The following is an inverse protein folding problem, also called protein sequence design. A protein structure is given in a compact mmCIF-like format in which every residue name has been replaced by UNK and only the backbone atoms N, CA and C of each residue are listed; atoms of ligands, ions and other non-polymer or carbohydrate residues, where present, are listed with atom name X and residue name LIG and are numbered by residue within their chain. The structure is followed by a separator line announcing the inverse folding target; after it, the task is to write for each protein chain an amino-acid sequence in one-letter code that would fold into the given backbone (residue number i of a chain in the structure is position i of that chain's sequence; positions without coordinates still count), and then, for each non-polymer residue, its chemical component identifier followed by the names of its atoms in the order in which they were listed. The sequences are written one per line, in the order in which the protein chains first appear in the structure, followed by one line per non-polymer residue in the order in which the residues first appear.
data_IF_887078343194
#
_entry.id   IF_887078343194
#
_cell.length_a   1.000
_cell.length_b   1.000
_cell.length_c   1.000
_cell.angle_alpha   90.00
_cell.angle_beta   90.00
_cell.angle_gamma   90.00
#
_symmetry.space_group_name_H-M   'P 1'
#
loop_
_entity.id
_entity.type
_entity.pdbx_description
1 polymer ?
#
# COMPACT_ATOMS: atom_id res chain seq x y z
N UNK A 1 -25.83 0.20 -33.18
CA UNK A 1 -24.66 1.00 -34.27
C UNK A 1 -22.57 0.92 -33.50
N UNK A 2 -22.06 0.11 -34.19
CA UNK A 2 -20.81 0.48 -34.47
C UNK A 2 -20.30 1.36 -34.25
N UNK A 3 -19.26 1.92 -33.14
CA UNK A 3 -18.69 3.05 -34.26
C UNK A 3 -17.49 2.23 -34.31
N UNK A 4 -17.12 2.56 -35.54
CA UNK A 4 -15.46 2.29 -35.88
C UNK A 4 -14.58 2.62 -35.27
N UNK A 5 -13.89 2.33 -34.86
CA UNK A 5 -12.51 2.61 -34.10
C UNK A 5 -11.66 3.22 -34.88
N UNK A 6 -11.29 4.78 -34.73
CA UNK A 6 -10.53 5.57 -34.96
C UNK A 6 -8.94 4.50 -36.03
N UNK A 7 -8.94 4.42 -37.32
CA UNK A 7 -7.39 3.31 -37.47
C UNK A 7 -6.14 4.25 -36.93
N UNK A 8 -6.17 5.48 -36.74
CA UNK A 8 -4.82 6.21 -36.19
C UNK A 8 -4.34 6.06 -35.08
N UNK A 9 -5.13 5.45 -33.60
CA UNK A 9 -4.85 4.72 -32.60
C UNK A 9 -4.04 3.41 -32.35
N UNK A 10 -3.49 3.32 -32.86
CA UNK A 10 -2.22 1.86 -33.12
C UNK A 10 -2.34 1.58 -30.72
N UNK A 11 -2.92 0.65 -30.66
CA UNK A 11 -3.13 -0.23 -29.29
C UNK A 11 -1.59 -0.39 -29.14
N UNK A 12 -1.33 -0.05 -27.84
CA UNK A 12 -0.13 -0.32 -27.38
C UNK A 12 0.49 -1.78 -27.42
N UNK A 13 1.36 -2.04 -27.79
CA UNK A 13 2.03 -3.71 -27.96
C UNK A 13 1.52 -3.87 -26.24
N UNK A 14 0.81 -4.88 -25.64
CA UNK A 14 0.20 -5.87 -24.58
C UNK A 14 1.21 -5.54 -23.16
N UNK A 15 2.54 -6.03 -23.94
CA UNK A 15 3.77 -6.10 -23.15
C UNK A 15 4.15 -4.83 -22.43
N UNK A 16 4.33 -4.14 -23.38
CA UNK A 16 4.97 -2.88 -23.38
C UNK A 16 3.87 -2.46 -22.39
N UNK A 17 2.86 -2.08 -22.34
CA UNK A 17 1.58 -1.37 -22.02
C UNK A 17 1.92 -1.91 -19.93
N UNK A 18 1.78 -3.52 -19.97
CA UNK A 18 2.13 -4.05 -18.60
C UNK A 18 3.47 -3.68 -17.72
N UNK A 19 4.70 -3.67 -18.86
CA UNK A 19 5.91 -3.21 -18.15
C UNK A 19 5.78 -1.51 -18.02
N UNK A 20 5.49 -0.73 -18.75
CA UNK A 20 4.79 0.46 -18.32
C UNK A 20 4.25 0.61 -17.00
N UNK A 21 2.95 0.17 -16.61
CA UNK A 21 2.27 0.39 -15.68
C UNK A 21 2.82 -0.66 -14.04
N UNK A 22 3.71 -1.67 -14.74
CA UNK A 22 4.20 -1.83 -13.44
C UNK A 22 5.29 -1.50 -12.99
N UNK A 23 6.01 -0.57 -13.97
CA UNK A 23 6.98 0.73 -13.71
C UNK A 23 6.51 1.91 -12.75
N UNK A 24 5.49 2.36 -12.88
CA UNK A 24 4.38 3.01 -12.05
C UNK A 24 4.27 2.36 -10.74
N UNK A 25 3.50 1.01 -10.75
CA UNK A 25 3.49 0.37 -8.99
C UNK A 25 5.27 0.37 -9.05
N UNK A 26 6.19 0.06 -9.41
CA UNK A 26 7.50 -0.22 -8.65
C UNK A 26 7.68 1.00 -8.19
N UNK A 27 7.71 2.11 -9.12
CA UNK A 27 8.10 4.00 -8.48
C UNK A 27 7.33 4.31 -7.13
N UNK A 28 6.04 3.66 -6.99
CA UNK A 28 5.21 3.79 -5.54
C UNK A 28 5.97 3.33 -4.87
N UNK A 29 6.04 2.41 -4.86
CA UNK A 29 6.37 1.33 -3.28
C UNK A 29 8.05 1.34 -3.39
N UNK A 30 8.89 1.37 -4.35
CA UNK A 30 9.98 2.62 -4.09
C UNK A 30 10.31 3.48 -3.09
N UNK A 31 9.41 4.71 -3.43
CA UNK A 31 9.26 6.07 -3.17
C UNK A 31 8.83 5.97 -0.99
N UNK A 32 7.83 5.21 -1.45
CA UNK A 32 7.35 4.11 0.23
C UNK A 32 8.86 3.55 1.07
N UNK A 33 9.11 2.68 0.47
CA UNK A 33 10.51 2.38 1.16
C UNK A 33 11.45 2.50 1.34
N UNK A 34 11.92 3.46 0.70
CA UNK A 34 13.11 4.49 0.93
C UNK A 34 13.11 5.15 1.82
N UNK A 35 12.06 6.02 2.36
CA UNK A 35 11.73 6.65 3.38
C UNK A 35 11.91 6.21 5.15
N UNK A 36 11.56 4.77 5.00
CA UNK A 36 11.57 4.05 6.68
C UNK A 36 12.78 4.14 6.84
N UNK A 37 14.15 4.03 6.31
CA UNK A 37 15.31 4.09 7.10
C UNK A 37 15.44 5.21 7.07
N UNK A 38 15.10 6.31 6.09
CA UNK A 38 15.88 7.16 6.42
C UNK A 38 15.47 8.55 7.79
N UNK A 39 14.24 7.86 8.65
CA UNK A 39 13.94 8.57 9.40
C UNK A 39 14.55 8.92 10.60
N UNK A 40 15.61 8.19 11.12
CA UNK A 40 16.71 8.40 12.09
C UNK A 40 17.56 9.74 11.57
N UNK A 41 18.02 9.99 10.07
CA UNK A 41 18.66 10.93 9.57
C UNK A 41 17.96 11.87 9.39
N UNK A 42 16.78 11.78 8.70
CA UNK A 42 15.80 12.90 8.91
C UNK A 42 15.67 13.90 9.96
N UNK A 43 15.29 12.90 10.84
CA UNK A 43 15.40 13.37 12.67
C UNK A 43 16.51 14.08 12.89
N UNK A 44 17.93 13.54 12.81
CA UNK A 44 19.06 13.99 13.30
C UNK A 44 19.11 15.56 12.16
N UNK A 45 19.51 15.12 10.93
CA UNK A 45 19.89 16.79 10.24
C UNK A 45 18.72 17.46 10.18
N UNK A 46 17.50 17.42 10.42
CA UNK A 46 16.33 18.39 10.89
C UNK A 46 15.88 19.13 12.04
N UNK A 47 16.93 18.62 13.15
CA UNK A 47 16.89 18.55 14.24
C UNK A 47 15.44 18.42 15.00
N UNK A 48 14.65 17.50 14.26
CA UNK A 48 13.80 17.01 15.14
C UNK A 48 13.59 16.21 16.10
N UNK A 49 12.09 15.77 16.99
CA UNK A 49 11.88 14.69 17.43
C UNK A 49 11.87 13.49 16.40
N UNK A 50 12.24 12.72 17.34
CA UNK A 50 11.81 10.80 16.35
C UNK A 50 10.12 10.83 16.35
N UNK A 51 9.51 11.73 16.91
CA UNK A 51 7.94 11.40 17.10
C UNK A 51 7.41 12.85 15.81
N UNK A 52 8.32 14.20 15.57
CA UNK A 52 8.30 14.41 14.93
C UNK A 52 8.76 13.83 13.59
N UNK A 53 9.80 13.40 12.95
CA UNK A 53 10.12 12.98 11.89
C UNK A 53 8.80 11.65 11.44
N UNK A 54 8.68 10.98 12.71
CA UNK A 54 7.43 9.87 12.12
C UNK A 54 6.24 10.56 11.06
N UNK A 55 5.71 11.88 11.58
CA UNK A 55 5.05 12.62 10.75
C UNK A 55 5.02 12.00 9.16
N UNK A 56 6.02 12.14 8.31
CA UNK A 56 6.86 12.15 7.12
C UNK A 56 6.14 11.05 6.52
N UNK A 57 5.85 9.57 7.38
CA UNK A 57 5.08 8.08 7.02
C UNK A 57 3.58 8.74 6.88
N UNK A 58 3.40 9.62 8.26
CA UNK A 58 2.10 9.29 8.77
C UNK A 58 1.21 10.31 8.00
N UNK A 59 1.51 11.03 7.27
CA UNK A 59 1.24 12.58 6.22
C UNK A 59 1.41 11.55 5.00
N UNK A 60 2.19 10.79 4.17
CA UNK A 60 1.82 10.19 3.44
C UNK A 60 0.69 8.64 3.03
N UNK A 61 0.79 8.31 4.28
CA UNK A 61 -0.39 7.23 4.76
C UNK A 61 -1.80 7.81 4.50
N UNK A 62 -2.20 9.17 5.24
CA UNK A 62 -3.22 9.66 5.71
C UNK A 62 -3.64 10.18 4.02
N UNK A 63 -2.33 10.76 3.49
CA UNK A 63 -2.90 11.39 1.37
C UNK A 63 -3.33 10.04 0.78
N UNK A 64 -2.48 9.00 1.37
CA UNK A 64 -3.02 7.58 0.31
C UNK A 64 -4.56 7.22 0.76
N UNK A 65 -4.85 7.35 1.54
CA UNK A 65 -5.88 6.63 2.19
C UNK A 65 -7.35 8.17 1.85
N UNK A 66 -7.08 9.02 1.85
CA UNK A 66 -8.07 10.32 1.40
C UNK A 66 -7.78 9.97 -0.39
N UNK A 67 -6.97 10.16 -1.42
CA UNK A 67 -6.66 10.37 -2.59
C UNK A 67 -7.12 9.16 -3.09
N UNK A 68 -7.22 7.95 -3.05
CA UNK A 68 -6.95 6.61 -3.15
C UNK A 68 -8.80 6.60 -4.17
N UNK A 69 -9.75 6.54 -3.01
CA UNK A 69 -11.21 6.90 -3.49
C UNK A 69 -11.34 7.95 -4.51
N UNK A 70 -11.23 9.03 -4.22
CA UNK A 70 -11.17 10.05 -5.36
C UNK A 70 -10.90 9.82 -6.50
N UNK A 71 -9.36 9.29 -6.39
CA UNK A 71 -8.60 9.12 -7.65
C UNK A 71 -9.41 8.03 -8.30
N UNK A 72 -9.99 7.11 -7.92
CA UNK A 72 -10.66 5.89 -8.53
C UNK A 72 -11.85 6.76 -9.46
N UNK A 73 -13.18 7.53 -8.88
CA UNK A 73 -13.69 8.28 -9.19
C UNK A 73 -13.10 9.23 -10.10
N UNK A 74 -12.45 9.95 -10.33
CA UNK A 74 -11.69 10.56 -11.19
C UNK A 74 -11.54 9.86 -12.75
N UNK A 75 -10.82 8.62 -12.52
CA UNK A 75 -10.64 7.68 -13.68
C UNK A 75 -11.76 7.50 -14.10
N UNK A 76 -12.51 7.38 -13.98
CA UNK A 76 -13.93 7.04 -14.21
C UNK A 76 -14.35 8.08 -15.10
N UNK A 77 -14.10 9.73 -14.36
CA UNK A 77 -15.06 10.55 -15.02
C UNK A 77 -14.21 11.36 -15.90
N UNK A 78 -12.72 11.34 -15.89
CA UNK A 78 -11.70 12.10 -17.00
C UNK A 78 -11.15 11.18 -17.39
N UNK A 79 -11.31 9.68 -17.55
CA UNK A 79 -10.36 8.95 -18.18
C UNK A 79 -9.12 8.63 -17.49
N UNK A 80 -8.49 7.10 -17.49
CA UNK A 80 -7.90 6.94 -16.67
C UNK A 80 -6.29 7.57 -16.95
N UNK A 81 -6.31 7.94 -18.11
CA UNK A 81 -4.88 8.39 -18.78
C UNK A 81 -4.44 10.27 -17.90
N UNK A 82 -5.26 10.70 -18.08
CA UNK A 82 -5.09 11.98 -17.35
C UNK A 82 -4.92 12.19 -16.04
N UNK A 83 -5.57 11.04 -15.13
CA UNK A 83 -5.40 10.89 -14.03
C UNK A 83 -4.62 10.06 -13.33
N UNK A 84 -3.77 9.14 -14.01
CA UNK A 84 -2.69 8.58 -14.16
C UNK A 84 -1.37 9.45 -14.33
N UNK A 85 -1.24 10.41 -15.27
CA UNK A 85 -0.47 11.27 -15.65
C UNK A 85 -0.14 12.62 -14.60
N UNK A 86 -1.56 12.59 -14.21
CA UNK A 86 -1.72 13.69 -13.07
C UNK A 86 -1.26 13.27 -11.73
N UNK A 87 -1.28 12.05 -11.36
CA UNK A 87 -1.32 11.11 -10.23
C UNK A 87 0.58 11.41 -10.65
N UNK A 88 1.33 10.31 -11.35
CA UNK A 88 2.67 10.82 -11.53
C UNK A 88 3.19 11.78 -11.60
N UNK A 89 2.47 12.85 -12.32
CA UNK A 89 3.11 14.57 -12.13
C UNK A 89 3.21 15.32 -10.66
N UNK A 90 1.89 14.75 -10.17
CA UNK A 90 2.09 15.25 -8.73
C UNK A 90 3.46 14.80 -7.65
N UNK A 91 3.24 12.77 -8.08
CA UNK A 91 4.28 12.40 -6.95
C UNK A 91 5.71 12.99 -7.81
N UNK A 92 6.13 12.95 -8.78
CA UNK A 92 7.16 13.95 -8.83
C UNK A 92 7.54 14.81 -8.71
N UNK A 93 6.61 16.02 -8.45
CA UNK A 93 6.30 17.69 -7.86
C UNK A 93 6.86 16.97 -6.55
N UNK A 94 6.18 16.22 -5.55
CA UNK A 94 6.67 15.75 -4.32
C UNK A 94 8.10 15.40 -4.08
N UNK A 95 8.37 14.64 -5.06
CA UNK A 95 9.88 13.96 -4.87
C UNK A 95 11.21 15.18 -5.31
N UNK A 96 11.03 16.09 -5.86
CA UNK A 96 11.57 17.30 -6.20
C UNK A 96 11.44 18.18 -5.25
N UNK A 97 10.65 18.05 -4.64
CA UNK A 97 10.23 19.11 -3.70
C UNK A 97 11.22 18.64 -2.07
N UNK A 98 10.87 17.49 -1.85
CA UNK A 98 11.51 16.63 -0.87
C UNK A 98 12.96 16.51 -1.19
N UNK A 99 13.39 16.81 -2.27
CA UNK A 99 15.17 16.97 -2.58
C UNK A 99 15.52 18.54 -2.42
N UNK A 100 14.77 19.65 -2.48
CA UNK A 100 15.28 20.68 -2.11
C UNK A 100 14.84 21.33 -0.54
N UNK A 101 13.82 20.59 -0.11
CA UNK A 101 13.49 21.55 1.19
C UNK A 101 14.81 20.52 2.37
N UNK A 102 14.68 21.89 3.25
CA UNK A 102 15.73 21.58 4.61
C UNK A 102 14.48 21.24 5.59
N UNK A 103 13.15 21.56 5.51
CA UNK A 103 12.29 21.93 6.18
C UNK A 103 11.33 21.16 6.98
N UNK A 104 11.10 20.29 7.80
CA UNK A 104 9.91 19.28 7.83
C UNK A 104 8.71 19.55 7.10
N UNK A 105 7.88 20.53 7.93
CA UNK A 105 6.59 21.02 7.12
C UNK A 105 6.42 20.99 5.23
N UNK A 106 7.74 21.40 4.82
CA UNK A 106 7.49 21.10 3.07
C UNK A 106 7.88 19.82 3.07
N UNK A 107 9.10 19.34 3.99
CA UNK A 107 8.76 17.89 3.63
C UNK A 107 7.72 17.17 3.48
N UNK A 108 6.97 17.43 5.17
CA UNK A 108 5.55 16.89 4.77
C UNK A 108 4.39 17.19 4.22
N UNK A 109 4.78 18.28 3.04
CA UNK A 109 3.84 18.44 1.90
C UNK A 109 4.16 17.66 0.82
N UNK A 110 5.83 17.94 0.86
CA UNK A 110 5.96 16.73 -0.33
C UNK A 110 5.80 14.99 0.03
N UNK A 111 5.82 14.80 0.99
CA UNK A 111 4.48 13.09 1.47
C UNK A 111 3.62 13.48 1.02
N UNK A 112 2.73 14.45 1.58
CA UNK A 112 1.44 14.86 1.05
C UNK A 112 1.16 14.08 -0.32
N UNK A 113 1.87 15.50 -0.86
CA UNK A 113 2.07 15.11 -2.79
C UNK A 113 1.83 13.43 -3.34
N UNK A 114 3.37 13.08 -2.44
CA UNK A 114 3.75 11.18 -2.93
C UNK A 114 2.67 10.24 -2.85
N UNK A 115 1.97 10.62 -1.36
CA UNK A 115 0.78 9.82 -0.56
C UNK A 115 -0.19 9.52 -1.75
N UNK A 116 -0.67 10.72 -2.97
CA UNK A 116 -1.51 10.81 -3.95
C UNK A 116 -1.10 9.47 -4.88
N UNK A 117 0.25 9.13 -5.17
CA UNK A 117 0.99 7.95 -5.81
C UNK A 117 -0.06 6.46 -5.68
N UNK A 118 -0.48 6.25 -4.36
CA UNK A 118 -1.06 5.25 -3.93
C UNK A 118 -2.41 4.52 -5.11
N UNK A 119 -3.21 5.76 -5.34
CA UNK A 119 -3.75 5.48 -6.54
C UNK A 119 -3.61 4.96 -7.69
N UNK A 120 -2.15 4.84 -7.95
CA UNK A 120 -1.58 4.14 -9.52
C UNK A 120 -1.91 2.80 -9.42
N UNK A 121 -1.81 2.23 -8.21
CA UNK A 121 -2.43 0.72 -8.38
C UNK A 121 -3.40 0.07 -8.71
N UNK A 122 -4.85 0.83 -8.17
CA UNK A 122 -6.08 0.41 -8.27
C UNK A 122 -6.15 1.43 -10.06
N UNK A 123 -5.67 2.27 -10.36
CA UNK A 123 -6.08 3.05 -11.77
C UNK A 123 -5.23 1.79 -12.74
N UNK A 124 -4.22 1.46 -12.32
CA UNK A 124 -3.30 0.11 -13.45
C UNK A 124 -4.00 -0.74 -13.58
N UNK A 125 -4.74 -1.05 -12.81
CA UNK A 125 -5.60 -2.62 -12.80
C UNK A 125 -7.01 -2.33 -13.59
N UNK A 126 -7.03 -1.11 -13.36
CA UNK A 126 -8.68 -0.44 -14.21
C UNK A 126 -8.03 -0.14 -15.51
N UNK A 127 -6.85 0.52 -15.89
CA UNK A 127 -6.21 0.02 -17.31
C UNK A 127 -5.82 -1.10 -17.76
N UNK A 128 -5.55 -2.04 -16.92
CA UNK A 128 -5.76 -3.35 -17.58
C UNK A 128 -6.58 -4.13 -17.68
N UNK A 129 -7.67 -4.00 -16.99
CA UNK A 129 -8.64 -4.55 -17.47
C UNK A 129 -9.46 -4.54 -18.46
N UNK A 130 -9.41 -3.03 -19.10
CA UNK A 130 -9.94 -2.36 -20.53
C UNK A 130 -9.37 -2.63 -21.78
N UNK A 131 -7.75 -2.76 -21.81
CA UNK A 131 -6.98 -3.00 -22.93
C UNK A 131 -6.54 -4.42 -22.84
N UNK A 132 -6.90 -4.95 -21.92
CA UNK A 132 -5.84 -6.75 -22.15
C UNK A 132 -7.78 -7.76 -22.49
N UNK A 133 -7.26 -8.52 -23.21
CA UNK A 133 -8.60 -9.72 -22.84
C UNK A 133 -7.83 -10.38 -22.00
N UNK A 134 -9.07 -10.77 -21.56
CA UNK A 134 -9.75 -11.96 -20.34
C UNK A 134 -8.46 -12.48 -20.33
N UNK A 135 -7.96 -13.57 -20.94
CA UNK A 135 -6.95 -14.39 -21.57
C UNK A 135 -5.45 -14.33 -20.61
N UNK A 136 -5.27 -13.28 -20.60
CA UNK A 136 -3.91 -12.41 -20.32
C UNK A 136 -3.93 -11.47 -18.76
N UNK A 137 -5.79 -11.31 -19.23
CA UNK A 137 -5.53 -10.16 -17.44
C UNK A 137 -5.07 -10.97 -16.47
N UNK A 138 -5.26 -12.04 -15.52
CA UNK A 138 -4.94 -12.08 -14.80
C UNK A 138 -3.04 -12.50 -14.62
N UNK A 139 -2.43 -12.94 -15.82
CA UNK A 139 -1.10 -13.12 -15.58
C UNK A 139 -0.68 -11.36 -15.47
N UNK A 140 -1.02 -10.54 -16.09
CA UNK A 140 -0.78 -9.02 -16.18
C UNK A 140 -1.16 -8.69 -14.45
N UNK A 141 -2.29 -8.92 -14.14
CA UNK A 141 -2.52 -8.17 -12.75
C UNK A 141 -1.88 -8.73 -11.73
N UNK A 142 -1.05 -10.30 -12.11
CA UNK A 142 -0.03 -10.91 -10.93
C UNK A 142 1.03 -10.34 -11.43
N UNK A 143 2.08 -9.87 -12.25
CA UNK A 143 2.91 -9.18 -12.95
C UNK A 143 2.91 -7.56 -11.91
N UNK A 144 1.86 -6.73 -12.13
CA UNK A 144 1.63 -5.16 -11.80
C UNK A 144 1.75 -5.46 -10.46
N UNK A 145 0.81 -6.66 -9.72
CA UNK A 145 0.94 -6.64 -8.29
C UNK A 145 2.90 -7.04 -7.41
N UNK A 146 3.21 -8.21 -8.00
CA UNK A 146 4.37 -8.45 -7.58
C UNK A 146 5.44 -7.56 -8.13
N UNK A 147 5.58 -6.67 -8.82
CA UNK A 147 6.38 -5.42 -8.63
C UNK A 147 6.45 -4.31 -7.63
N UNK A 148 5.07 -4.61 -6.98
CA UNK A 148 5.01 -3.59 -5.48
C UNK A 148 6.14 -4.37 -4.42
N UNK A 149 6.48 -5.49 -4.71
CA UNK A 149 7.70 -5.87 -3.62
C UNK A 149 9.41 -5.91 -4.22
N UNK A 150 8.99 -5.43 -5.17
CA UNK A 150 10.87 -4.28 -6.23
C UNK A 150 10.73 -3.90 -5.99
N UNK A 151 9.38 -2.57 -5.96
CA UNK A 151 9.99 -1.89 -5.50
C UNK A 151 10.52 -1.19 -4.05
N UNK A 152 9.83 -1.51 -3.30
CA UNK A 152 9.83 -1.92 -1.59
C UNK A 152 11.47 -2.59 -1.47
N UNK A 153 12.08 -3.42 -2.26
CA UNK A 153 13.24 -3.91 -1.63
C UNK A 153 14.21 -2.97 -2.61
N UNK A 154 14.02 -2.39 -3.66
CA UNK A 154 14.95 -1.29 -3.92
C UNK A 154 15.02 -0.30 -3.74
N UNK A 155 13.66 0.31 -3.25
CA UNK A 155 13.87 1.37 -1.83
C UNK A 155 14.85 1.33 -1.03
N UNK A 156 14.48 0.01 -0.05
CA UNK A 156 15.43 -0.16 1.05
C UNK A 156 16.92 -0.23 0.43
N UNK A 157 17.37 -1.32 -0.76
CA UNK A 157 18.52 -1.10 -1.58
C UNK A 157 19.32 0.36 -1.52
N UNK A 158 18.52 1.16 -2.01
CA UNK A 158 19.22 2.63 -2.64
C UNK A 158 19.13 3.22 -1.17
N UNK A 159 18.32 3.26 -0.31
CA UNK A 159 18.34 4.16 1.17
C UNK A 159 19.59 3.63 1.90
N UNK A 160 19.90 2.00 1.85
CA UNK A 160 20.72 1.45 2.71
C UNK A 160 22.31 2.01 1.81
N UNK A 161 22.43 1.88 0.53
CA UNK A 161 23.47 2.20 -0.43
C UNK A 161 24.05 3.91 0.51
N UNK A 162 22.79 4.48 -0.15
CA UNK A 162 23.21 5.97 -0.37
C UNK A 162 23.29 6.98 1.11
N UNK A 163 22.56 6.37 2.04
CA UNK A 163 22.91 6.80 3.17
C UNK A 163 24.05 6.38 4.60
N UNK A 164 25.23 5.12 4.21
CA UNK A 164 25.72 4.97 4.64
C UNK A 164 26.91 6.71 5.15
N UNK A 165 27.65 6.17 6.25
CA UNK A 165 28.37 7.10 7.08
C UNK A 165 27.80 8.48 7.00
N UNK A 166 26.94 8.20 7.12
CA UNK A 166 26.10 9.98 7.72
C UNK A 166 25.51 10.60 6.97
N UNK A 167 25.04 10.05 5.08
CA UNK A 167 25.34 10.95 4.08
C UNK A 167 23.60 11.68 4.00
N UNK A 168 23.82 12.49 3.46
CA UNK A 168 22.61 13.70 3.38
C UNK A 168 21.48 12.69 2.94
N UNK A 169 20.49 12.76 3.67
CA UNK A 169 19.27 12.13 3.54
C UNK A 169 18.49 12.26 2.11
N UNK A 170 18.71 13.29 1.62
CA UNK A 170 18.29 13.61 0.00
C UNK A 170 18.80 12.49 -0.80
N UNK A 171 19.76 12.47 -0.99
CA UNK A 171 20.66 11.25 -1.92
C UNK A 171 19.96 10.60 -2.32
N UNK A 172 19.17 9.73 -1.48
CA UNK A 172 18.21 8.76 -1.78
C UNK A 172 16.83 9.78 -2.89
N UNK A 173 16.23 10.24 -2.76
CA UNK A 173 15.37 10.57 -3.38
C UNK A 173 15.59 10.84 -5.11
N UNK A 174 16.94 11.18 -5.30
CA UNK A 174 17.70 11.33 -6.83
C UNK A 174 17.14 10.07 -7.67
N UNK A 175 17.35 8.77 -6.74
CA UNK A 175 16.93 7.59 -7.60
C UNK A 175 15.40 8.10 -7.97
N UNK A 176 14.98 8.16 -6.82
CA UNK A 176 13.68 8.18 -6.67
C UNK A 176 12.74 9.42 -7.64
N UNK A 177 13.51 10.41 -8.30
CA UNK A 177 13.39 11.39 -8.78
C UNK A 177 13.62 10.73 -10.20
N UNK A 178 14.39 10.26 -10.51
CA UNK A 178 14.89 9.58 -11.82
C UNK A 178 13.43 8.53 -12.38
N UNK A 179 12.99 7.77 -11.60
CA UNK A 179 12.33 6.42 -11.84
C UNK A 179 11.18 7.00 -11.63
N UNK A 180 10.62 8.62 -11.23
CA UNK A 180 9.34 9.05 -11.51
C UNK A 180 9.07 9.94 -12.74
N UNK A 181 10.15 10.75 -13.03
CA UNK A 181 10.24 11.07 -14.43
C UNK A 181 10.30 9.83 -15.32
N UNK A 182 10.99 9.17 -15.00
CA UNK A 182 11.21 7.88 -16.65
C UNK A 182 9.49 7.54 -16.64
N UNK A 183 8.89 7.08 -15.50
CA UNK A 183 7.94 6.56 -15.27
C UNK A 183 6.57 7.70 -15.83
N UNK A 184 6.77 8.22 -15.57
CA UNK A 184 5.73 9.79 -16.33
C UNK A 184 5.93 9.88 -17.76
N UNK A 185 7.28 10.14 -18.17
CA UNK A 185 7.71 9.92 -19.64
C UNK A 185 6.92 9.12 -20.52
N UNK A 186 7.60 7.29 -20.03
CA UNK A 186 7.07 6.58 -20.71
C UNK A 186 5.43 6.48 -20.77
N UNK A 187 4.73 6.49 -19.14
CA UNK A 187 3.27 6.58 -19.64
C UNK A 187 2.71 7.41 -20.29
N UNK A 188 3.22 8.97 -20.75
CA UNK A 188 2.75 9.91 -21.54
C UNK A 188 2.78 8.91 -23.15
N UNK A 189 3.90 8.44 -23.22
CA UNK A 189 3.79 7.86 -24.88
C UNK A 189 3.36 6.73 -24.95
N UNK A 190 2.87 5.81 -23.74
CA UNK A 190 2.43 4.29 -24.32
C UNK A 190 0.59 4.24 -23.89
N UNK A 191 0.46 5.15 -22.58
CA UNK A 191 -0.86 5.20 -22.33
C UNK A 191 -1.96 5.40 -22.95
N UNK A 192 -2.81 4.51 -23.87
CA UNK A 192 -3.86 5.28 -24.84
C UNK A 192 -4.41 5.93 -24.37
N UNK A 193 -5.14 7.01 -25.55
CA UNK A 193 -6.64 8.56 -24.96
C UNK A 193 -7.25 7.15 -25.00
N UNK A 194 -8.41 7.28 -24.36
CA UNK A 194 -9.56 6.38 -23.82
C UNK A 194 -10.96 7.36 -23.26
N UNK A 195 -11.73 7.46 -24.26
CA UNK A 195 -13.01 8.75 -23.22
C UNK A 195 -13.27 8.08 -22.27
N UNK A 196 -13.80 8.92 -21.14
CA UNK A 196 -14.07 8.08 -19.71
C UNK A 196 -14.89 7.26 -19.96
N UNK A 197 -14.94 6.41 -18.67
CA UNK A 197 -16.06 5.40 -18.89
C UNK A 197 -17.50 5.50 -18.06
N UNK A 198 -17.87 6.24 -17.13
CA UNK A 198 -18.11 6.84 -16.49
C UNK A 198 -18.97 8.13 -17.18
N UNK A 199 -20.34 8.60 -16.95
CA UNK A 199 -20.96 9.75 -16.43
C UNK A 199 -21.47 10.75 -15.21
N UNK A 200 -21.88 11.89 -15.24
CA UNK A 200 -21.76 12.59 -13.51
C UNK A 200 -20.31 13.07 -13.61
N UNK A 201 -20.84 14.10 -12.16
CA UNK A 201 -20.06 15.09 -11.70
C UNK A 201 -19.16 14.23 -10.58
N UNK A 202 -17.76 14.76 -10.11
CA UNK A 202 -17.45 14.12 -9.13
C UNK A 202 -17.99 14.89 -7.86
N UNK A 203 -18.13 14.35 -6.50
CA UNK A 203 -18.80 14.86 -5.58
C UNK A 203 -17.86 15.58 -4.84
N UNK A 204 -17.07 16.35 -5.16
CA UNK A 204 -16.61 16.80 -4.01
C UNK A 204 -16.18 16.93 -2.62
N UNK A 205 -17.84 17.49 -2.17
CA UNK A 205 -18.69 17.72 -1.32
C UNK A 205 -18.34 16.22 -0.40
N UNK A 206 -18.81 15.01 -0.39
CA UNK A 206 -18.43 13.81 -0.06
C UNK A 206 -16.95 13.57 -0.28
N UNK A 207 -16.24 13.65 -1.33
CA UNK A 207 -14.85 13.46 -0.99
C UNK A 207 -14.01 14.32 0.12
N UNK A 208 -14.66 15.48 0.87
CA UNK A 208 -13.95 16.60 1.37
C UNK A 208 -14.59 15.70 2.85
N UNK A 209 -15.81 15.24 3.19
CA UNK A 209 -16.45 14.75 4.03
C UNK A 209 -15.77 13.24 4.40
N UNK A 210 -15.60 12.51 3.28
CA UNK A 210 -14.98 11.38 3.73
C UNK A 210 -13.44 11.77 4.01
N UNK A 211 -12.33 12.40 3.64
CA UNK A 211 -11.38 13.00 3.79
C UNK A 211 -11.48 13.21 5.27
N UNK A 212 -11.85 13.56 5.49
CA UNK A 212 -12.34 14.41 7.26
C UNK A 212 -12.36 13.07 7.91
N UNK A 213 -13.60 12.26 7.63
CA UNK A 213 -13.83 11.07 8.21
C UNK A 213 -12.80 10.22 8.44
N UNK A 214 -11.97 9.77 7.13
CA UNK A 214 -11.00 8.71 7.35
C UNK A 214 -9.55 9.54 8.54
N UNK A 215 -9.30 11.06 7.97
CA UNK A 215 -8.16 11.24 8.92
C UNK A 215 -8.36 11.03 10.51
N UNK A 216 -10.07 11.97 11.21
CA UNK A 216 -9.90 11.75 12.54
C UNK A 216 -10.20 9.97 12.72
N UNK A 217 -9.77 8.86 11.27
CA UNK A 217 -10.07 7.57 12.26
C UNK A 217 -8.57 7.37 12.27
N UNK A 218 -8.25 7.53 11.49
CA UNK A 218 -6.76 7.45 11.21
C UNK A 218 -5.56 8.30 11.45
N UNK A 219 -5.54 9.25 11.84
CA UNK A 219 -4.64 10.08 12.76
C UNK A 219 -4.25 9.49 14.43
N UNK A 220 -5.60 8.83 14.57
CA UNK A 220 -5.43 8.72 16.48
C UNK A 220 -4.66 7.37 16.26
N UNK A 221 -5.29 6.47 15.20
CA UNK A 221 -4.27 5.29 15.17
C UNK A 221 -3.12 5.34 14.81
N UNK A 222 -2.58 6.43 14.22
CA UNK A 222 -1.19 6.62 14.18
C UNK A 222 -0.03 6.94 15.13
N UNK A 223 -0.87 7.96 15.91
CA UNK A 223 -0.31 9.07 16.85
C UNK A 223 -0.92 8.60 18.30
N UNK A 224 -1.48 7.57 18.58
CA UNK A 224 -2.15 7.29 19.72
C UNK A 224 -1.15 6.54 21.00
N UNK A 225 -0.29 6.23 20.64
CA UNK A 225 1.22 6.03 21.49
C UNK A 225 1.55 7.05 21.56
N UNK A 226 1.96 8.22 21.34
CA UNK A 226 2.48 9.02 21.37
C UNK A 226 1.72 10.39 22.31
N UNK A 227 0.39 10.33 22.02
CA UNK A 227 -1.20 11.54 22.49
C UNK A 227 -1.20 10.81 23.47
N UNK A 228 -1.18 9.03 23.96
CA UNK A 228 -2.33 8.51 25.34
C UNK A 228 -3.49 8.15 24.27
N UNK A 229 -3.52 6.78 24.07
CA UNK A 229 -5.12 6.52 23.89
C UNK A 229 -6.45 6.69 24.74
N UNK A 230 -6.09 7.16 25.66
CA UNK A 230 -6.99 7.95 26.43
C UNK A 230 -7.31 9.30 26.24
N UNK A 231 -6.11 9.75 25.93
CA UNK A 231 -6.11 11.37 26.10
C UNK A 231 -7.63 12.16 25.02
N UNK A 232 -7.73 13.36 25.38
CA UNK A 232 -8.90 14.03 24.91
C UNK A 232 -9.01 14.09 23.39
N UNK A 233 -7.54 14.21 22.97
CA UNK A 233 -7.51 13.75 21.54
C UNK A 233 -7.50 13.39 20.66
N UNK A 234 -7.04 12.06 21.20
CA UNK A 234 -7.37 10.52 20.84
C UNK A 234 -8.77 10.36 20.47
N UNK A 235 -9.68 10.06 21.70
CA UNK A 235 -10.94 10.13 22.16
C UNK A 235 -11.89 10.92 21.00
N UNK A 236 -11.50 12.27 21.14
CA UNK A 236 -12.31 13.08 20.48
C UNK A 236 -12.12 12.95 18.44
N UNK A 237 -10.82 12.47 18.59
CA UNK A 237 -11.06 11.93 17.27
C UNK A 237 -11.60 10.82 16.75
N UNK A 238 -11.89 9.73 17.34
CA UNK A 238 -12.29 8.65 17.06
C UNK A 238 -13.89 8.71 17.54
N UNK A 239 -14.56 9.34 18.19
CA UNK A 239 -15.72 10.30 18.58
C UNK A 239 -16.01 10.90 17.12
N UNK A 240 -15.19 11.69 16.89
CA UNK A 240 -15.49 12.37 15.35
C UNK A 240 -15.54 11.91 14.08
N UNK A 241 -14.87 10.29 14.13
CA UNK A 241 -15.10 9.69 13.10
C UNK A 241 -16.08 8.94 12.79
N UNK A 242 -16.43 8.41 14.15
CA UNK A 242 -17.70 7.41 14.19
C UNK A 242 -18.81 8.15 14.09
N UNK A 243 -18.69 9.89 13.92
CA UNK A 243 -20.09 10.40 13.75
C UNK A 243 -19.62 10.70 11.95
N UNK A 244 -19.08 11.21 11.47
CA UNK A 244 -18.37 12.00 10.09
C UNK A 244 -18.79 10.44 9.26
N UNK A 245 -18.01 9.31 9.79
CA UNK A 245 -18.06 8.05 8.45
C UNK A 245 -19.73 7.63 8.18
N UNK A 246 -20.61 7.40 9.15
CA UNK A 246 -22.05 7.00 9.35
C UNK A 246 -22.37 8.23 8.50
N UNK A 247 -21.92 9.38 8.81
CA UNK A 247 -23.12 10.70 8.31
C UNK A 247 -22.51 11.14 6.61
N UNK A 248 -21.62 10.31 6.45
CA UNK A 248 -20.54 10.36 4.95
C UNK A 248 -21.76 9.44 4.05
N UNK A 249 -21.40 8.50 4.65
CA UNK A 249 -23.09 7.36 4.13
C UNK A 249 -24.17 7.71 4.22
N UNK A 250 -24.95 8.49 5.23
CA UNK A 250 -25.87 8.81 4.41
C UNK A 250 -26.00 9.62 3.43
N UNK A 251 -25.23 10.78 3.23
CA UNK A 251 -24.55 12.14 2.65
C UNK A 251 -24.96 11.34 1.03
N UNK A 252 -24.05 9.83 1.14
CA UNK A 252 -23.93 9.51 -0.33
C UNK A 252 -24.90 8.83 -0.66
N UNK A 253 -26.16 8.18 0.05
CA UNK A 253 -27.18 7.84 0.00
C UNK A 253 -28.15 8.89 -0.78
N UNK A 254 -27.96 10.28 -0.13
CA UNK A 254 -29.20 11.22 -1.00
C UNK A 254 -28.51 12.18 -2.15
N UNK A 255 -27.29 11.30 -2.47
CA UNK A 255 -26.52 11.80 -3.80
C UNK A 255 -26.95 11.43 -5.04
N UNK A 256 -26.97 12.24 -6.27
CA UNK A 256 -27.50 11.69 -7.68
C UNK A 256 -25.78 11.12 -8.00
N UNK A 257 -24.96 11.64 -7.65
CA UNK A 257 -23.86 10.89 -8.52
C UNK A 257 -22.58 10.93 -7.20
N UNK A 258 -23.30 9.96 -6.49
CA UNK A 258 -22.01 9.69 -4.91
C UNK A 258 -20.83 9.29 -5.27
N UNK A 259 -19.66 9.44 -4.80
CA UNK A 259 -18.48 8.72 -4.83
C UNK A 259 -18.36 7.60 -4.89
N UNK A 260 -19.18 6.95 -3.58
CA UNK A 260 -19.14 5.39 -3.22
C UNK A 260 -20.87 4.84 -3.22
N UNK A 261 -20.80 4.45 -4.10
CA UNK A 261 -22.58 3.69 -4.11
C UNK A 261 -22.68 2.88 -2.69
N UNK A 262 -23.70 3.60 -1.90
CA UNK A 262 -23.62 2.86 -0.53
C UNK A 262 -24.11 1.35 -0.56
N UNK A 263 -25.33 1.23 -1.54
CA UNK A 263 -25.38 -0.01 -2.12
C UNK A 263 -24.28 -1.21 -2.22
N UNK A 264 -22.93 -0.74 -2.73
CA UNK A 264 -21.85 -1.68 -3.06
C UNK A 264 -21.44 -1.55 -1.11
N UNK A 265 -21.46 -0.79 -0.32
CA UNK A 265 -20.40 -1.23 1.24
C UNK A 265 -21.62 -2.51 1.63
N UNK A 266 -22.54 -2.95 1.57
CA UNK A 266 -23.52 -3.35 2.43
C UNK A 266 -23.27 -5.10 1.08
N UNK A 267 -22.81 -4.59 -0.25
CA UNK A 267 -22.63 -6.25 -0.95
C UNK A 267 -21.69 -6.77 -0.39
N UNK A 268 -21.60 -8.35 0.41
CA UNK A 268 -20.78 -9.45 0.73
C UNK A 268 -19.96 -9.59 -0.14
N UNK A 269 -19.65 -9.83 -2.16
CA UNK A 269 -19.20 -10.13 -3.34
C UNK A 269 -18.37 -8.92 -3.14
N UNK A 270 -18.41 -7.94 -2.63
CA UNK A 270 -17.22 -6.54 -2.51
C UNK A 270 -16.67 -6.45 -0.84
N UNK A 271 -17.74 -6.21 -0.06
CA UNK A 271 -17.46 -6.70 1.70
C UNK A 271 -15.97 -7.12 1.87
N UNK A 272 -16.07 -9.08 1.26
CA UNK A 272 -14.96 -10.27 1.53
C UNK A 272 -13.91 -9.58 0.95
N UNK A 273 -14.12 -9.96 -0.36
CA UNK A 273 -12.41 -9.29 -1.05
C UNK A 273 -11.79 -8.03 -0.75
N UNK A 274 -12.48 -6.96 -0.01
CA UNK A 274 -12.22 -5.54 0.59
C UNK A 274 -11.61 -6.41 1.60
N UNK A 275 -12.51 -6.95 2.95
CA UNK A 275 -11.62 -7.28 4.24
C UNK A 275 -10.73 -8.09 4.20
N UNK A 276 -10.54 -9.51 3.15
CA UNK A 276 -9.17 -10.30 2.89
C UNK A 276 -8.57 -9.49 2.34
N UNK A 277 -8.63 -7.93 1.54
CA UNK A 277 -7.20 -7.49 1.06
C UNK A 277 -6.82 -6.81 2.39
N UNK A 278 -7.84 -6.15 3.35
CA UNK A 278 -7.37 -5.49 4.68
C UNK A 278 -6.44 -6.21 5.04
N UNK A 279 -6.85 -7.36 5.67
CA UNK A 279 -6.15 -8.67 6.56
C UNK A 279 -4.82 -8.85 5.75
N UNK A 280 -4.90 -9.29 4.69
CA UNK A 280 -3.41 -9.73 3.93
C UNK A 280 -2.88 -8.57 3.88
N UNK A 281 -3.52 -7.30 3.96
CA UNK A 281 -2.55 -5.81 4.22
C UNK A 281 -1.58 -5.58 5.46
N UNK A 282 -2.43 -6.04 6.57
CA UNK A 282 -2.09 -5.83 7.62
C UNK A 282 -0.77 -7.24 8.24
N UNK A 283 -1.37 -8.03 7.44
CA UNK A 283 -0.21 -9.48 7.55
C UNK A 283 1.11 -9.00 6.52
N UNK A 284 1.05 -8.39 5.08
CA UNK A 284 2.51 -7.94 5.03
C UNK A 284 3.09 -6.97 5.41
N UNK A 285 2.55 -6.13 5.58
CA UNK A 285 3.23 -4.77 6.45
C UNK A 285 3.69 -4.85 7.82
N UNK A 286 2.61 -6.22 8.80
CA UNK A 286 3.31 -6.44 9.77
C UNK A 286 4.82 -7.62 9.37
N UNK A 287 4.62 -8.57 8.88
CA UNK A 287 5.93 -8.62 8.45
C UNK A 287 7.19 -8.29 7.81
N UNK A 288 6.65 -7.42 7.19
CA UNK A 288 7.78 -5.94 6.76
C UNK A 288 8.21 -5.33 7.97
N UNK A 289 8.09 -5.26 8.89
CA UNK A 289 7.79 -4.50 9.92
C UNK A 289 8.86 -5.09 10.77
N UNK A 290 8.17 -6.33 11.32
CA UNK A 290 8.82 -7.36 12.86
C UNK A 290 10.41 -7.72 11.58
N UNK A 291 10.48 -8.27 10.45
CA UNK A 291 11.47 -8.76 10.25
C UNK A 291 12.54 -7.78 10.32
N UNK A 292 12.37 -6.35 9.46
CA UNK A 292 13.23 -5.49 9.19
C UNK A 292 13.38 -4.79 11.15
N UNK A 293 12.99 -4.66 11.86
CA UNK A 293 13.15 -4.11 13.35
C UNK A 293 13.93 -5.62 13.89
N UNK A 294 13.62 -6.92 13.82
CA UNK A 294 13.91 -7.77 14.75
C UNK A 294 15.89 -7.94 14.07
N UNK A 295 15.80 -7.98 12.50
CA UNK A 295 17.06 -8.13 11.86
C UNK A 295 18.31 -7.06 12.57
N UNK A 296 17.81 -5.63 12.58
CA UNK A 296 18.61 -4.69 12.92
C UNK A 296 18.77 -4.47 14.25
N UNK A 297 18.28 -5.19 14.89
CA UNK A 297 18.51 -4.93 16.63
C UNK A 297 19.38 -5.16 16.98
N UNK A 298 20.54 -4.67 17.64
CA UNK A 298 21.82 -5.14 18.03
C UNK A 298 21.83 -6.25 19.37
N UNK A 299 22.38 -7.37 19.21
CA UNK A 299 22.19 -8.12 20.02
C UNK A 299 23.08 -7.84 21.78
N UNK A 300 23.62 -6.95 22.05
CA UNK A 300 24.14 -6.64 22.75
C UNK A 300 23.28 -5.97 23.97
N UNK A 301 22.51 -5.15 22.85
CA UNK A 301 21.85 -4.06 23.60
C UNK A 301 20.23 -4.58 24.42
N UNK A 302 19.50 -5.87 23.47
CA UNK A 302 18.28 -6.35 23.22
C UNK A 302 18.35 -7.88 23.70
N UNK A 303 19.60 -8.77 23.74
CA UNK A 303 19.47 -9.96 23.73
C UNK A 303 18.95 -10.89 22.55
N UNK A 304 18.44 -9.92 21.80
CA UNK A 304 18.09 -10.49 20.66
C UNK A 304 18.43 -9.96 19.12
N UNK A 305 18.20 -10.47 18.28
CA UNK A 305 18.62 -9.30 16.67
C UNK A 305 20.03 -10.24 15.95
N UNK A 306 20.13 -9.24 15.03
CA UNK A 306 21.73 -9.46 14.54
C UNK A 306 22.29 -8.28 14.36
N UNK A 307 22.11 -6.87 14.47
CA UNK A 307 22.67 -6.47 14.54
C UNK A 307 22.87 -5.73 13.25
N UNK A 308 21.97 -6.15 11.90
CA UNK A 308 22.04 -6.13 10.87
C UNK A 308 21.67 -4.49 10.54
N UNK A 309 22.93 -3.84 9.47
CA UNK A 309 22.70 -2.80 8.70
C UNK A 309 21.47 -2.80 7.79
N UNK A 310 21.21 -1.12 7.52
CA UNK A 310 19.63 -1.58 6.81
C UNK A 310 19.89 -2.52 5.61
N UNK A 311 21.42 -2.10 4.84
CA UNK A 311 21.65 -2.40 3.47
C UNK A 311 21.56 -4.08 3.89
N UNK A 312 22.23 -4.56 4.90
CA UNK A 312 22.23 -6.42 5.21
C UNK A 312 20.71 -7.14 5.12
N UNK A 313 20.06 -5.93 5.76
CA UNK A 313 18.84 -6.38 6.03
C UNK A 313 17.36 -6.46 4.93
N UNK A 314 18.11 -5.16 3.88
CA UNK A 314 17.45 -5.35 2.74
C UNK A 314 18.04 -6.36 1.65
N UNK A 315 19.07 -6.54 1.36
CA UNK A 315 19.78 -7.63 0.76
C UNK A 315 19.66 -8.78 0.75
N UNK A 316 19.83 -9.35 2.23
CA UNK A 316 20.28 -10.68 3.02
C UNK A 316 18.48 -11.44 3.42
N UNK A 317 17.84 -10.29 3.90
CA UNK A 317 16.92 -10.98 4.55
C UNK A 317 15.47 -10.97 3.70
N UNK A 318 15.17 -9.41 2.76
CA UNK A 318 14.31 -9.37 2.68
C UNK A 318 13.79 -9.21 0.33
N UNK A 319 14.98 -9.24 0.21
CA UNK A 319 15.47 -9.04 -1.24
C UNK A 319 15.08 -10.85 -1.71
N UNK A 320 15.84 -11.53 -1.13
CA UNK A 320 14.86 -12.87 -1.22
C UNK A 320 14.01 -13.03 -1.38
N UNK A 321 13.00 -12.66 -0.58
CA UNK A 321 11.74 -12.93 -0.58
C UNK A 321 10.95 -11.96 -1.78
N UNK A 322 11.67 -10.66 -1.95
CA UNK A 322 11.00 -9.19 -3.10
C UNK A 322 11.24 -10.60 -4.16
N UNK A 323 12.60 -11.19 -4.70
CA UNK A 323 12.45 -11.60 -5.84
C UNK A 323 11.90 -13.05 -6.16
N UNK A 324 11.28 -14.01 -5.23
CA UNK A 324 10.73 -14.80 -5.29
C UNK A 324 9.43 -14.50 -5.49
N UNK A 325 8.67 -13.46 -4.78
CA UNK A 325 7.54 -12.88 -5.12
C UNK A 325 7.39 -12.44 -6.81
N UNK A 326 8.61 -11.45 -7.72
CA UNK A 326 8.46 -11.26 -8.93
C UNK A 326 8.48 -12.45 -9.40
N UNK A 327 9.23 -13.83 -9.68
CA UNK A 327 9.29 -14.76 -10.07
C UNK A 327 8.17 -15.85 -9.97
N UNK A 328 7.51 -15.76 -8.74
CA UNK A 328 6.17 -16.15 -8.56
C UNK A 328 4.87 -15.40 -9.20
N UNK A 329 4.90 -14.77 -9.36
CA UNK A 329 3.79 -13.37 -9.66
C UNK A 329 3.03 -14.02 -11.12
N UNK A 330 3.65 -14.48 -12.29
CA UNK A 330 3.27 -15.32 -12.93
C UNK A 330 2.57 -16.32 -13.27
N UNK A 331 3.31 -17.07 -12.48
CA UNK A 331 2.74 -18.57 -11.57
C UNK A 331 1.53 -18.39 -10.47
N UNK A 332 1.28 -17.34 -10.16
CA UNK A 332 0.26 -17.24 -9.27
C UNK A 332 -1.12 -16.79 -10.13
N UNK A 333 -0.81 -15.84 -11.33
CA UNK A 333 -1.88 -15.43 -12.32
C UNK A 333 -1.93 -16.94 -12.61
N UNK A 334 -1.18 -17.81 -13.43
CA UNK A 334 -2.25 -19.14 -13.84
C UNK A 334 -2.53 -19.85 -12.56
N UNK A 335 -1.95 -20.07 -11.67
CA UNK A 335 -3.02 -20.55 -10.58
C UNK A 335 -4.53 -19.75 -10.80
N UNK A 336 -4.36 -18.67 -10.40
CA UNK A 336 -5.39 -17.88 -9.92
C UNK A 336 -6.37 -18.40 -11.68
N UNK A 337 -5.84 -18.27 -12.65
CA UNK A 337 -6.80 -18.57 -14.17
C UNK A 337 -7.41 -20.06 -14.06
N UNK A 338 -6.83 -20.90 -13.72
CA UNK A 338 -7.19 -22.11 -13.23
C UNK A 338 -8.18 -22.66 -12.35
N UNK A 339 -7.61 -21.90 -10.86
CA UNK A 339 -8.48 -22.60 -9.66
C UNK A 339 -9.33 -21.71 -8.82
N UNK A 340 -9.26 -20.51 -9.60
CA UNK A 340 -10.11 -19.29 -9.33
C UNK A 340 -8.91 -18.16 -8.44
N UNK A 341 -9.40 -16.76 -8.32
CA UNK A 341 -9.12 -16.28 -7.20
C UNK A 341 -9.34 -16.29 -5.89
N UNK A 342 -10.85 -16.72 -5.15
CA UNK A 342 -11.11 -17.32 -3.82
C UNK A 342 -10.15 -18.89 -3.24
N UNK A 343 -10.13 -19.27 -4.15
CA UNK A 343 -9.15 -20.46 -3.72
C UNK A 343 -7.64 -20.53 -3.16
N UNK A 344 -6.96 -19.59 -4.70
CA UNK A 344 -5.74 -19.01 -4.67
C UNK A 344 -5.72 -17.89 -3.45
N UNK A 345 -6.20 -17.09 -3.22
CA UNK A 345 -6.08 -16.27 -2.04
C UNK A 345 -5.99 -17.05 -0.38
N UNK A 346 -7.29 -18.05 -0.50
CA UNK A 346 -7.34 -19.03 0.76
C UNK A 346 -5.66 -20.13 1.16
N UNK A 347 -5.34 -20.79 -0.13
CA UNK A 347 -4.37 -21.37 -0.57
C UNK A 347 -2.86 -20.39 0.07
N UNK A 348 -2.81 -19.37 -0.42
CA UNK A 348 -2.02 -17.78 -0.12
C UNK A 348 -2.01 -17.65 1.36
N UNK A 349 -3.18 -17.94 2.01
CA UNK A 349 -2.96 -17.33 3.65
C UNK A 349 -3.23 -18.61 4.31
N UNK A 350 -3.36 -19.55 4.10
CA UNK A 350 -2.81 -20.94 4.66
C UNK A 350 -0.75 -20.68 4.98
N UNK A 351 -0.40 -20.59 3.32
CA UNK A 351 1.03 -20.51 4.04
C UNK A 351 1.14 -19.55 4.78
N UNK A 352 0.46 -18.00 4.34
CA UNK A 352 0.73 -17.24 5.68
C UNK A 352 1.26 -17.33 6.57
N UNK A 353 0.14 -18.60 7.51
CA UNK A 353 -0.43 -18.43 8.81
C UNK A 353 0.99 -19.78 8.85
N UNK A 354 1.15 -20.36 7.96
CA UNK A 354 2.20 -21.23 8.34
C UNK A 354 3.74 -20.60 8.35
N UNK A 355 3.91 -19.87 7.15
CA UNK A 355 4.92 -18.68 7.74
C UNK A 355 5.21 -17.94 8.50
N UNK A 356 4.39 -17.28 8.95
CA UNK A 356 4.43 -16.36 10.42
C UNK A 356 4.31 -17.55 11.35
N UNK A 357 3.86 -18.59 11.74
CA UNK A 357 4.04 -19.39 13.02
C UNK A 357 5.49 -20.27 12.93
N UNK A 358 6.08 -20.51 11.57
CA UNK A 358 7.43 -20.72 11.49
C UNK A 358 8.46 -19.93 12.03
N UNK A 359 8.08 -17.99 11.21
CA UNK A 359 8.99 -17.09 12.25
C UNK A 359 8.48 -17.11 13.54
N UNK A 360 7.60 -17.67 14.20
CA UNK A 360 7.44 -17.14 15.77
C UNK A 360 8.26 -18.35 16.74
N UNK A 361 8.43 -19.69 15.72
CA UNK A 361 8.77 -20.90 16.44
C UNK A 361 10.20 -20.61 16.11
N UNK A 362 10.81 -20.38 14.89
CA UNK A 362 12.05 -20.52 14.37
C UNK A 362 13.01 -19.89 15.06
N UNK A 363 12.79 -18.55 15.39
CA UNK A 363 14.00 -17.17 15.43
C UNK A 363 13.90 -17.73 17.20
N UNK A 364 13.78 -18.68 17.83
CA UNK A 364 13.96 -19.27 19.26
C UNK A 364 15.39 -19.63 19.01
N UNK A 365 16.81 -20.14 18.81
CA UNK A 365 17.67 -20.67 19.35
C UNK A 365 18.30 -19.00 20.17
N UNK A 366 18.26 -19.54 21.15
CA UNK A 366 17.77 -20.19 22.22
C UNK A 366 16.59 -19.82 23.16
N UNK A 367 15.94 -20.85 24.18
CA UNK A 367 14.79 -20.14 24.98
C UNK A 367 15.16 -19.02 26.06
N UNK A 368 16.27 -18.23 26.27
CA UNK A 368 16.43 -17.14 26.69
C UNK A 368 15.65 -15.78 26.67
N UNK A 369 15.28 -15.89 24.95
CA UNK A 369 14.45 -14.55 24.47
C UNK A 369 12.85 -14.53 25.08
N UNK A 370 13.02 -15.26 25.88
CA UNK A 370 11.34 -15.56 26.03
C UNK A 370 11.01 -14.96 27.70
N UNK A 371 11.83 -14.71 28.58
CA UNK A 371 11.88 -14.57 29.58
C UNK A 371 12.06 -12.63 30.09
N UNK A 372 12.10 -11.58 29.01
CA UNK A 372 12.36 -10.32 29.40
C UNK A 372 11.04 -9.76 29.29
N UNK A 373 10.60 -8.95 30.04
CA UNK A 373 9.79 -7.38 29.47
C UNK A 373 10.40 -6.46 28.57
N UNK A 374 9.97 -5.13 28.51
CA UNK A 374 11.05 -4.09 27.82
C UNK A 374 12.25 -4.09 28.70
N UNK A 375 13.30 -4.44 27.97
CA UNK A 375 14.58 -4.28 28.21
C UNK A 375 15.46 -2.65 28.48
N UNK A 376 16.15 -2.91 29.53
CA UNK A 376 16.95 -1.89 30.07
C UNK A 376 17.09 -0.72 28.86
N UNK A 377 17.01 -0.92 27.57
CA UNK A 377 17.42 0.04 26.56
C UNK A 377 16.41 0.95 25.39
N UNK A 378 15.03 0.05 26.30
CA UNK A 378 13.95 1.04 25.57
C UNK A 378 13.33 -0.16 23.68
N UNK A 379 14.58 -0.91 23.69
CA UNK A 379 14.05 -2.03 22.93
C UNK A 379 12.78 -2.83 22.83
N UNK A 380 11.45 -2.88 21.80
CA UNK A 380 10.70 -4.11 22.15
C UNK A 380 11.42 -5.66 22.43
N UNK A 381 10.36 -6.31 23.55
CA UNK A 381 10.99 -7.47 24.25
C UNK A 381 11.28 -8.41 22.75
N UNK A 382 11.46 -9.63 22.99
CA UNK A 382 11.05 -10.86 22.25
C UNK A 382 9.83 -11.17 21.51
N UNK A 383 9.09 -11.34 23.01
CA UNK A 383 7.39 -11.24 23.13
C UNK A 383 7.21 -10.56 22.72
N UNK A 384 6.83 -9.26 22.69
CA UNK A 384 6.87 -8.55 21.67
C UNK A 384 6.16 -8.65 20.10
N UNK A 385 7.89 -9.46 19.77
CA UNK A 385 7.82 -9.72 17.98
C UNK A 385 6.75 -11.41 17.78
N UNK A 386 7.27 -11.90 19.22
CA UNK A 386 6.11 -12.85 18.89
C UNK A 386 4.71 -12.54 18.68
N UNK A 387 4.43 -11.91 19.85
CA UNK A 387 2.92 -11.00 19.62
C UNK A 387 2.36 -10.09 18.28
N UNK A 388 3.82 -9.69 17.80
CA UNK A 388 3.30 -9.50 16.25
C UNK A 388 3.24 -10.37 15.44
N UNK A 389 3.96 -11.52 15.04
CA UNK A 389 4.18 -12.40 14.31
C UNK A 389 3.07 -13.48 14.57
N UNK A 390 2.52 -13.73 15.92
CA UNK A 390 0.83 -14.08 15.99
C UNK A 390 -0.38 -13.45 15.46
N UNK A 391 -0.16 -11.85 15.30
CA UNK A 391 -1.23 -11.29 15.13
C UNK A 391 -0.82 -11.19 12.86
N UNK A 392 0.06 -11.23 12.68
CA UNK A 392 0.51 -11.86 11.00
C UNK A 392 -0.42 -13.12 10.95
N UNK A 393 -0.06 -14.45 11.58
CA UNK A 393 -0.82 -15.15 11.63
C UNK A 393 -2.07 -14.89 11.56
N UNK A 394 -2.93 -14.84 12.91
CA UNK A 394 -3.95 -14.38 12.87
C UNK A 394 -5.17 -13.65 11.91
N UNK A 395 -4.34 -12.15 11.40
CA UNK A 395 -4.85 -11.50 9.83
C UNK A 395 -5.43 -12.61 8.80
N UNK A 396 -3.86 -13.32 8.64
CA UNK A 396 -3.93 -14.46 7.74
C UNK A 396 -4.85 -16.16 7.58
N UNK A 397 -4.61 -16.22 8.91
CA UNK A 397 -6.41 -17.32 9.10
C UNK A 397 -7.75 -16.61 9.32
N UNK A 398 -7.70 -15.31 9.30
CA UNK A 398 -8.65 -14.38 9.32
C UNK A 398 -9.49 -14.62 8.02
N UNK A 399 -8.55 -14.26 7.03
CA UNK A 399 -8.97 -14.30 5.56
C UNK A 399 -9.40 -15.87 5.52
N UNK A 400 -8.64 -16.83 5.74
CA UNK A 400 -9.55 -17.93 5.10
C UNK A 400 -11.05 -18.55 5.82
N UNK A 401 -11.22 -17.90 6.99
CA UNK A 401 -11.93 -17.71 7.65
C UNK A 401 -13.42 -16.79 7.00
N UNK A 402 -12.83 -15.18 6.71
CA UNK A 402 -13.99 -14.49 5.74
C UNK A 402 -14.33 -14.96 4.28
N UNK A 403 -13.38 -15.73 3.78
CA UNK A 403 -13.13 -16.10 2.68
C UNK A 403 -14.51 -17.11 2.38
N UNK A 404 -14.32 -18.15 3.99
CA UNK A 404 -15.22 -19.47 3.78
C UNK A 404 -16.50 -19.10 4.32
N UNK A 405 -16.78 -17.68 4.95
CA UNK A 405 -17.90 -17.30 5.42
C UNK A 405 -18.56 -16.54 4.29
N UNK A 406 -17.90 -16.01 3.45
CA UNK A 406 -19.09 -15.81 1.69
C UNK A 406 -19.07 -16.59 1.08
N UNK A 407 -19.19 -18.09 1.19
CA UNK A 407 -19.33 -18.78 0.57
C UNK A 407 -20.83 -19.57 0.81
N UNK A 408 -21.12 -18.95 1.88
CA UNK A 408 -22.34 -19.44 2.47
C UNK A 408 -23.84 -18.13 2.36
N UNK A 409 -23.53 -17.23 1.84
CA UNK A 409 -24.62 -16.01 1.31
C UNK A 409 -25.04 -16.65 0.22
N UNK A 410 -26.19 -17.24 -0.08
CA UNK A 410 -27.40 -17.62 -1.18
C UNK A 410 -27.44 -16.74 -2.17
N UNK A 411 -26.87 -17.24 -3.61
CA UNK A 411 -26.98 -16.22 -4.73
C UNK A 411 -28.88 -15.49 -4.57
N UNK A 412 -29.14 -14.85 -4.97
CA UNK A 412 -30.31 -14.82 -4.89
C UNK A 412 -31.27 -15.21 -6.34
N UNK A 413 -32.06 -16.18 -6.33
CA UNK A 413 -32.26 -16.76 -7.33
C UNK A 413 -32.11 -16.23 -8.78
N UNK A 414 -31.59 -16.63 -9.82
CA UNK A 414 -31.82 -16.39 -11.38
C UNK A 414 -33.20 -17.01 -11.08
N UNK A 415 -34.24 -16.09 -11.36
CA UNK A 415 -35.57 -16.48 -11.69
C UNK A 415 -34.98 -16.81 -13.23
N UNK A 416 -35.09 -17.40 -14.28
CA UNK A 416 -35.44 -18.02 -15.71
C UNK A 416 -36.52 -17.42 -16.44
N UNK A 417 -36.08 -16.75 -17.50
CA UNK A 417 -37.83 -16.78 -18.10
C UNK A 417 -38.02 -17.88 -18.58
N UNK A 418 -39.96 -17.51 -17.91
CA UNK A 418 -40.76 -18.61 -18.69
C UNK A 418 -41.19 -18.08 -19.80
#
# INVERSE_FOLDING_TARGET
MSRAADPGQRSPRPAVLVAVLALGTTALSLMQSLVVPLLPTIGAQLGVSPNAAGWVLTANLLAAAVATPVLGRLGDTWGERPVVLGVLATMTAGTLMALVTASLPLLLVARVLQGVSYGLFPLAISVLRRELPAARLDVAMSVVSSTLAVGGVVGLVAAGVLTRDGADYHRPFWIGLVVCVLTLVLTAVVLPRRPATGSGRVDWAGAVVLALGLVLLLLPVSQGNAWGWGSPGTVGCLVGAALVLPGWVLLQQRRADPLVRPALLADPRIIVPNLAGLLTGVGLFTSFLVVLQYVQTPPEAAGYGFGASVLQAAVVYLLPGGVAGVLLGPVAGRVVARIGALTTLRAGAVCGVAGFGLLAVLRDTPAQVVAAGTGPSGFPSASAFTAVALVGAGSAAAVVAVTLAGRRSPVPGRSGPA
#
